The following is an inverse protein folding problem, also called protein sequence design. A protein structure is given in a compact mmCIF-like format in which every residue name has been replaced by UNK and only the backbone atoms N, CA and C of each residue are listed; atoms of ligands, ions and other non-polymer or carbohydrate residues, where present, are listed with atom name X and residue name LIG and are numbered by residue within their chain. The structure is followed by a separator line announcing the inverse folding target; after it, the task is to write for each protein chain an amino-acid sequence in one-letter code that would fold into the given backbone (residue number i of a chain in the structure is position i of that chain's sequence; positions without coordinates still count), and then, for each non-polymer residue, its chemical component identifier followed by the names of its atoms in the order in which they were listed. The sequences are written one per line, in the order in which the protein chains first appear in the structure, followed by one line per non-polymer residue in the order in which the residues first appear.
data_IF_914550945256
#
_entry.id   IF_914550945256
#
_cell.length_a   1.000
_cell.length_b   1.000
_cell.length_c   1.000
_cell.angle_alpha   90.00
_cell.angle_beta   90.00
_cell.angle_gamma   90.00
#
_symmetry.space_group_name_H-M   'P 1'
#
loop_
_entity.id
_entity.type
_entity.pdbx_description
1 polymer ?
#
# COMPACT_ATOMS: atom_id res chain seq x y z
N UNK A 1 4.96 13.19 9.90
CA UNK A 1 5.85 14.74 10.09
C UNK A 1 5.33 15.79 8.95
N UNK A 2 5.61 17.25 9.23
CA UNK A 2 4.79 18.52 8.31
C UNK A 2 5.86 18.99 7.50
N UNK A 3 5.52 18.97 6.28
CA UNK A 3 6.62 19.96 5.33
C UNK A 3 5.51 20.80 4.71
N UNK A 4 6.02 21.33 5.42
CA UNK A 4 5.19 23.20 4.67
C UNK A 4 4.04 22.68 4.92
N UNK A 5 2.68 22.50 4.15
CA UNK A 5 1.18 22.22 4.54
C UNK A 5 0.79 21.31 4.31
N UNK A 6 2.01 20.14 4.07
CA UNK A 6 1.51 19.22 3.85
C UNK A 6 2.10 18.02 4.87
N UNK A 7 1.25 17.15 5.49
CA UNK A 7 1.31 16.03 6.54
C UNK A 7 1.70 14.63 5.72
N UNK A 8 2.96 14.22 6.05
CA UNK A 8 3.30 12.66 5.68
C UNK A 8 3.17 12.01 6.78
N UNK A 9 2.70 11.22 6.29
CA UNK A 9 2.24 9.84 7.92
C UNK A 9 2.94 8.83 7.01
N UNK A 10 4.23 8.10 7.88
CA UNK A 10 4.59 6.86 7.05
C UNK A 10 4.65 5.51 8.47
N UNK A 11 3.70 4.49 7.09
CA UNK A 11 3.16 3.47 8.16
C UNK A 11 4.00 2.32 7.99
N UNK A 12 4.34 1.11 8.95
CA UNK A 12 4.52 -0.55 8.44
C UNK A 12 3.37 -0.95 9.19
N UNK A 13 2.46 -1.31 8.05
CA UNK A 13 1.49 -2.18 8.53
C UNK A 13 1.87 -3.69 9.34
N UNK A 14 1.52 -4.02 10.43
CA UNK A 14 1.58 -5.54 10.67
C UNK A 14 1.41 -6.52 10.05
N UNK A 15 2.07 -7.29 9.30
CA UNK A 15 2.14 -8.28 8.37
C UNK A 15 0.93 -9.50 8.44
N UNK A 16 0.50 -10.23 10.02
CA UNK A 16 -0.10 -10.72 10.18
C UNK A 16 0.26 -12.31 10.51
N UNK A 17 1.24 -12.48 9.89
CA UNK A 17 1.74 -13.69 9.64
C UNK A 17 0.81 -15.19 8.98
N UNK A 18 -0.34 -15.39 9.53
CA UNK A 18 -1.18 -15.87 8.73
C UNK A 18 -2.85 -15.83 9.43
N UNK A 19 -3.90 -16.00 8.36
CA UNK A 19 -5.31 -15.71 8.77
C UNK A 19 -5.45 -16.54 10.19
N UNK A 20 -5.25 -17.47 10.56
CA UNK A 20 -5.39 -17.81 11.97
C UNK A 20 -4.47 -17.28 12.88
N UNK A 21 -3.46 -16.62 13.14
CA UNK A 21 -2.48 -16.45 14.05
C UNK A 21 -2.81 -15.10 14.84
N UNK A 22 -2.96 -14.99 16.09
CA UNK A 22 -3.47 -14.33 17.00
C UNK A 22 -2.76 -12.41 16.36
N UNK A 23 -1.57 -12.25 15.50
CA UNK A 23 -0.87 -11.72 14.92
C UNK A 23 -1.69 -10.67 14.03
N UNK A 24 -2.85 -11.63 12.80
CA UNK A 24 -3.80 -11.70 12.13
C UNK A 24 -4.92 -10.60 12.79
N UNK A 25 -5.30 -11.07 13.98
CA UNK A 25 -5.95 -10.69 14.81
C UNK A 25 -5.87 -8.88 15.16
N UNK A 26 -4.26 -9.27 15.59
CA UNK A 26 -3.68 -7.57 16.22
C UNK A 26 -3.82 -6.67 14.98
N UNK A 27 -3.76 -7.43 13.69
CA UNK A 27 -3.27 -6.45 12.84
C UNK A 27 -4.48 -5.72 12.27
N UNK A 28 -6.14 -6.45 12.09
CA UNK A 28 -7.18 -6.05 12.04
C UNK A 28 -7.61 -4.50 12.70
N UNK A 29 -7.55 -4.81 14.28
CA UNK A 29 -7.49 -4.47 15.27
C UNK A 29 -6.25 -2.46 15.04
N UNK A 30 -5.51 -2.99 14.76
CA UNK A 30 -4.45 -1.82 14.31
C UNK A 30 -4.96 -1.11 13.31
N UNK A 31 -5.67 -1.45 11.96
CA UNK A 31 -6.19 -1.25 11.41
C UNK A 31 -7.54 -0.27 11.81
N UNK A 32 -8.07 -0.75 12.18
CA UNK A 32 -9.57 -0.23 12.87
C UNK A 32 -8.88 1.42 13.51
N UNK A 33 -8.08 1.20 14.60
CA UNK A 33 -7.48 2.39 15.05
C UNK A 33 -6.74 3.11 14.10
N UNK A 34 -6.02 2.59 13.19
CA UNK A 34 -5.64 3.52 12.16
C UNK A 34 -6.62 4.48 11.48
N UNK A 35 -7.84 4.04 11.25
CA UNK A 35 -8.71 4.19 10.20
C UNK A 35 -9.41 5.37 11.37
N UNK A 36 -9.89 5.67 12.60
CA UNK A 36 -10.52 5.85 13.68
C UNK A 36 -9.27 7.28 13.56
N UNK A 37 -8.13 7.23 13.48
CA UNK A 37 -6.97 8.24 13.49
C UNK A 37 -7.02 9.03 12.54
N UNK A 38 -7.05 8.72 11.03
CA UNK A 38 -6.62 9.19 9.96
C UNK A 38 -8.40 9.88 10.08
N UNK A 39 -8.86 9.42 10.03
CA UNK A 39 -10.14 10.08 10.17
C UNK A 39 -10.03 11.34 10.88
N UNK A 40 -9.63 11.60 12.04
CA UNK A 40 -9.50 12.90 12.74
C UNK A 40 -7.91 14.18 12.15
N UNK A 41 -7.07 13.05 11.79
CA UNK A 41 -6.13 13.82 11.09
C UNK A 41 -6.41 14.89 9.72
N UNK A 42 -7.48 14.09 9.12
CA UNK A 42 -8.29 14.53 7.86
C UNK A 42 -8.72 15.61 8.10
N UNK A 43 -9.45 15.84 9.24
CA UNK A 43 -10.22 16.91 9.49
C UNK A 43 -8.89 18.18 9.40
N UNK A 44 -7.77 18.10 10.14
CA UNK A 44 -6.82 19.13 10.82
C UNK A 44 -5.93 19.18 9.50
N UNK A 45 -5.72 18.48 8.49
CA UNK A 45 -4.69 18.22 7.44
C UNK A 45 -5.37 18.30 6.08
N UNK A 46 -5.63 18.85 5.55
CA UNK A 46 -6.36 18.88 4.04
C UNK A 46 -5.46 18.17 2.97
N UNK A 47 -4.06 19.07 2.83
CA UNK A 47 -2.82 18.31 2.26
C UNK A 47 -2.35 17.30 3.15
N UNK A 48 -2.92 15.75 3.46
CA UNK A 48 -2.27 14.63 3.57
C UNK A 48 -1.66 13.73 2.90
N UNK A 49 -0.71 12.96 2.85
CA UNK A 49 -0.21 11.71 2.03
C UNK A 49 0.07 10.28 3.10
N UNK A 50 -0.11 9.41 3.06
CA UNK A 50 -0.25 8.26 4.20
C UNK A 50 0.74 7.07 3.13
N UNK A 51 1.80 7.00 3.39
CA UNK A 51 2.97 6.21 2.84
C UNK A 51 3.10 5.28 3.54
N UNK A 52 3.99 4.15 2.73
CA UNK A 52 4.75 2.74 3.47
C UNK A 52 3.86 1.45 2.85
N UNK A 53 4.41 0.33 3.84
CA UNK A 53 3.89 -0.97 3.35
C UNK A 53 2.98 -1.57 4.12
N UNK A 54 1.73 -1.49 3.51
CA UNK A 54 0.34 -2.02 4.15
C UNK A 54 0.32 -2.76 4.14
N UNK A 55 1.41 -4.54 4.01
CA UNK A 55 0.91 -5.23 3.89
C UNK A 55 -0.48 -5.89 3.29
N UNK A 56 -0.88 -5.19 2.72
CA UNK A 56 -2.57 -5.21 2.23
C UNK A 56 -2.38 -5.37 0.40
N UNK A 57 -2.55 -6.08 -0.26
CA UNK A 57 -2.77 -6.16 -1.91
C UNK A 57 -4.34 -6.23 -1.78
N UNK A 58 -4.84 -4.45 -2.20
CA UNK A 58 -6.11 -4.30 -2.12
C UNK A 58 -7.12 -4.95 -3.11
N UNK A 59 -7.06 -5.86 -4.21
CA UNK A 59 -7.36 -6.23 -5.56
C UNK A 59 -6.87 -7.31 -6.41
N UNK A 60 -7.18 -7.84 -6.43
CA UNK A 60 -6.76 -9.31 -8.03
C UNK A 60 -5.76 -8.77 -8.52
N UNK A 61 -5.70 -8.01 -9.01
CA UNK A 61 -4.79 -6.90 -10.16
C UNK A 61 -3.31 -6.61 -9.31
N UNK A 62 -3.26 -6.72 -8.05
CA UNK A 62 -2.81 -6.50 -7.08
C UNK A 62 -1.55 -7.93 -6.60
N UNK A 63 -1.98 -9.10 -7.14
CA UNK A 63 -1.85 -10.65 -6.58
C UNK A 63 -1.46 -10.91 -8.45
N UNK A 64 -0.05 -11.90 -8.39
CA UNK A 64 0.79 -12.52 -9.36
C UNK A 64 -0.56 -13.50 -9.99
N UNK A 65 -0.86 -14.08 -8.87
CA UNK A 65 -1.89 -15.65 -8.66
C UNK A 65 -2.97 -15.20 -7.64
N UNK A 66 -3.88 -14.78 -7.98
CA UNK A 66 -5.11 -14.28 -7.49
C UNK A 66 -6.10 -15.56 -6.69
N UNK A 67 -6.32 -16.65 -7.56
CA UNK A 67 -6.47 -17.78 -7.13
C UNK A 67 -5.87 -18.64 -6.32
N UNK A 68 -4.54 -18.82 -6.46
CA UNK A 68 -3.60 -19.15 -5.00
C UNK A 68 -3.89 -18.51 -3.47
N UNK A 69 -3.93 -17.06 -4.03
CA UNK A 69 -3.41 -16.22 -2.65
C UNK A 69 -4.97 -16.04 -1.87
N UNK A 70 -5.99 -15.95 -2.65
CA UNK A 70 -7.25 -16.25 -1.98
C UNK A 70 -7.37 -16.51 -0.72
N UNK A 71 -8.01 -15.56 0.20
CA UNK A 71 -8.01 -15.92 1.67
C UNK A 71 -6.87 -16.16 2.22
N UNK A 72 -5.62 -15.84 1.74
CA UNK A 72 -4.01 -15.96 2.47
C UNK A 72 -4.17 -14.53 3.08
N UNK A 73 -3.41 -14.45 4.05
CA UNK A 73 -2.63 -12.92 4.63
C UNK A 73 -2.39 -12.04 3.88
N UNK A 74 -2.30 -10.92 3.36
CA UNK A 74 -2.19 -9.98 2.84
C UNK A 74 -3.10 -9.91 1.64
N UNK A 75 -3.80 -10.72 1.58
CA UNK A 75 -4.88 -10.73 0.32
C UNK A 75 -5.81 -10.98 0.61
N UNK A 76 -6.75 -11.54 2.22
CA UNK A 76 -7.89 -11.61 2.70
C UNK A 76 -9.23 -10.71 2.83
N UNK A 77 -10.20 -10.67 2.61
CA UNK A 77 -11.22 -10.38 2.33
C UNK A 77 -11.22 -9.21 3.48
N UNK A 78 -11.27 -9.38 4.78
CA UNK A 78 -11.22 -8.35 6.38
C UNK A 78 -9.89 -7.58 5.57
N UNK A 79 -8.92 -7.92 5.42
CA UNK A 79 -7.84 -7.08 5.02
C UNK A 79 -7.93 -5.90 3.97
N UNK A 80 -8.39 -6.52 2.88
CA UNK A 80 -9.18 -5.75 1.53
C UNK A 80 -10.54 -4.87 2.09
N UNK A 81 -11.00 -5.13 2.61
CA UNK A 81 -12.17 -4.02 3.24
C UNK A 81 -11.51 -3.26 4.33
N UNK A 82 -10.07 -3.27 5.21
CA UNK A 82 -9.83 -2.70 5.85
C UNK A 82 -9.38 -1.42 5.05
N UNK A 83 -8.28 -1.53 4.17
CA UNK A 83 -7.83 -0.77 3.45
C UNK A 83 -9.26 -0.20 2.57
N UNK A 84 -10.17 -0.65 1.67
CA UNK A 84 -11.53 0.06 1.56
C UNK A 84 -11.41 1.31 2.26
N UNK A 85 -11.88 1.14 3.94
CA UNK A 85 -12.27 1.73 4.56
C UNK A 85 -11.61 3.06 4.63
N UNK A 86 -9.83 3.01 4.46
CA UNK A 86 -9.19 4.44 4.40
C UNK A 86 -9.45 4.79 3.62
N UNK A 87 -9.70 4.25 1.85
CA UNK A 87 -10.04 5.33 1.20
C UNK A 87 -11.09 5.57 0.67
N UNK A 88 -12.39 4.75 1.52
CA UNK A 88 -13.72 5.62 2.48
C UNK A 88 -13.70 7.15 3.06
N UNK A 89 -12.59 7.06 3.62
CA UNK A 89 -11.99 8.33 4.41
C UNK A 89 -12.11 9.25 3.59
N UNK A 90 -12.20 9.34 2.08
CA UNK A 90 -11.25 10.26 1.39
C UNK A 90 -10.35 10.42 0.36
N UNK A 91 -9.30 8.82 0.84
CA UNK A 91 -7.91 9.12 0.72
C UNK A 91 -8.72 8.33 -0.55
N UNK A 92 -7.04 8.79 -1.30
CA UNK A 92 -6.70 8.36 -2.97
C UNK A 92 -5.82 7.08 -3.19
N UNK A 93 -5.81 6.45 -3.37
CA UNK A 93 -4.81 5.12 -4.22
C UNK A 93 -3.66 5.67 -5.43
N UNK A 94 -2.80 6.49 -4.91
CA UNK A 94 -2.12 7.51 -5.94
C UNK A 94 -1.51 6.67 -7.20
N UNK A 95 -1.17 5.32 -7.16
CA UNK A 95 -0.92 4.97 -8.25
C UNK A 95 -1.98 4.26 -9.16
N UNK A 96 -3.40 4.02 -8.74
CA UNK A 96 -4.71 3.92 -9.64
C UNK A 96 -4.99 5.16 -10.27
N UNK A 97 -4.44 6.37 -10.12
CA UNK A 97 -4.83 7.18 -10.97
C UNK A 97 -4.09 7.52 -12.02
N UNK A 98 -3.64 6.61 -12.36
CA UNK A 98 -2.69 6.38 -13.80
C UNK A 98 -2.89 5.23 -14.73
N UNK A 99 -3.00 5.53 -15.88
CA UNK A 99 -2.77 3.95 -16.33
C UNK A 99 -1.57 2.71 -16.31
N UNK A 100 -1.42 2.14 -15.74
CA UNK A 100 -0.32 0.99 -15.17
C UNK A 100 0.08 -0.34 -15.99
N UNK A 101 0.60 -0.53 -16.31
CA UNK A 101 0.94 -2.39 -16.54
C UNK A 101 0.59 -2.90 -15.64
N UNK A 102 0.27 -3.82 -16.68
CA UNK A 102 -0.60 -5.24 -15.91
C UNK A 102 0.90 -5.61 -14.72
N UNK A 103 0.28 -6.50 -13.55
CA UNK A 103 1.33 -7.08 -12.98
C UNK A 103 2.44 -6.28 -12.62
N UNK A 104 2.19 -5.12 -12.43
CA UNK A 104 3.04 -4.33 -11.24
C UNK A 104 3.31 -4.08 -9.89
N UNK A 105 3.84 -5.02 -9.19
CA UNK A 105 4.22 -5.13 -7.87
C UNK A 105 5.24 -4.33 -7.27
N UNK A 106 5.58 -4.60 -5.99
CA UNK A 106 6.13 -3.68 -5.11
C UNK A 106 6.99 -4.38 -4.57
N UNK A 107 6.21 -5.62 -3.92
CA UNK A 107 7.32 -7.06 -3.24
C UNK A 107 7.35 -7.95 -4.27
N UNK A 108 8.31 -9.20 -3.74
CA UNK A 108 8.84 -10.28 -4.15
C UNK A 108 9.36 -10.80 -3.18
N UNK A 109 9.41 -12.03 -2.59
CA UNK A 109 9.62 -13.05 -1.82
C UNK A 109 11.10 -13.71 -2.44
N UNK A 110 11.68 -13.89 -1.51
CA UNK A 110 13.10 -13.85 -1.99
C UNK A 110 13.76 -15.36 -2.79
N UNK A 111 12.63 -16.46 -2.27
CA UNK A 111 12.16 -17.84 -2.42
C UNK A 111 11.88 -17.70 -4.18
N UNK A 112 12.54 -18.94 -4.75
CA UNK A 112 11.61 -19.36 -6.18
C UNK A 112 11.75 -18.27 -7.07
N UNK A 113 13.38 -17.44 -7.16
CA UNK A 113 12.93 -16.56 -8.03
C UNK A 113 12.03 -15.65 -8.60
N UNK A 114 11.02 -15.61 -7.42
CA UNK A 114 9.88 -14.64 -7.80
C UNK A 114 9.64 -13.48 -8.36
N UNK A 115 11.21 -12.73 -8.35
CA UNK A 115 11.25 -11.22 -8.78
C UNK A 115 11.55 -11.13 -10.27
N UNK A 116 12.19 -12.37 -10.81
CA UNK A 116 12.49 -12.95 -12.12
C UNK A 116 11.41 -13.46 -12.69
N UNK A 117 10.50 -13.80 -12.09
CA UNK A 117 9.22 -14.90 -12.71
C UNK A 117 8.24 -13.69 -12.36
N UNK A 118 8.21 -12.58 -11.76
CA UNK A 118 7.46 -11.55 -11.43
C UNK A 118 6.23 -11.96 -10.43
N UNK A 119 6.35 -12.81 -9.60
CA UNK A 119 4.92 -13.25 -8.98
C UNK A 119 5.23 -12.57 -7.63
N UNK A 120 4.96 -11.43 -7.55
CA UNK A 120 4.71 -10.57 -6.79
C UNK A 120 3.71 -10.37 -6.15
N UNK A 121 3.37 -9.23 -4.65
CA UNK A 121 2.36 -8.35 -5.00
C UNK A 121 2.20 -6.90 -4.61
N UNK A 122 1.58 -6.53 -4.75
CA UNK A 122 1.72 -4.58 -4.71
C UNK A 122 1.10 -4.39 -3.72
N UNK A 123 1.67 -4.38 -2.00
CA UNK A 123 1.53 -4.25 -0.92
C UNK A 123 2.14 -2.60 -0.27
N UNK A 124 3.28 -1.63 -1.20
CA UNK A 124 3.37 -0.43 -0.38
C UNK A 124 2.90 0.01 -1.71
N UNK A 125 1.98 1.45 -0.94
CA UNK A 125 1.18 2.35 -1.55
C UNK A 125 1.76 3.67 -1.24
N UNK A 126 0.59 4.71 -2.00
CA UNK A 126 1.16 6.11 -1.66
C UNK A 126 -0.57 6.73 -1.38
N UNK A 127 -1.45 6.64 -0.21
CA UNK A 127 -2.40 7.54 -0.06
C UNK A 127 -2.97 8.52 -0.17
N UNK A 128 -3.67 9.70 -0.67
CA UNK A 128 -3.33 11.02 -0.80
C UNK A 128 -4.69 11.53 -0.30
N UNK A 129 -4.78 12.57 0.83
CA UNK A 129 -5.71 13.26 0.78
C UNK A 129 -6.43 13.37 -1.00
N UNK A 130 -8.04 14.09 -0.87
CA UNK A 130 -8.95 14.62 -2.48
C UNK A 130 -7.53 15.83 -2.40
N UNK A 131 -7.33 16.92 -1.85
CA UNK A 131 -6.93 18.07 -2.13
C UNK A 131 -4.99 17.77 -2.47
N UNK A 132 -4.09 16.56 -2.39
CA UNK A 132 -3.20 16.62 -2.68
C UNK A 132 -3.39 15.37 -3.84
N UNK A 133 -4.37 14.46 -4.13
CA UNK A 133 -4.61 13.91 -5.08
C UNK A 133 -4.80 14.33 -6.34
N UNK A 134 -5.44 15.73 -6.42
CA UNK A 134 -5.85 16.55 -7.64
C UNK A 134 -4.48 16.74 -7.69
N UNK A 135 -3.38 17.29 -7.22
CA UNK A 135 -2.20 18.01 -7.83
C UNK A 135 -0.88 16.43 -7.82
N UNK A 136 -1.49 15.20 -8.07
CA UNK A 136 -0.53 14.00 -8.02
C UNK A 136 -0.66 14.05 -9.30
N UNK A 137 0.52 14.21 -10.48
CA UNK A 137 0.99 14.44 -11.59
C UNK A 137 1.33 12.73 -12.33
N UNK A 138 2.47 11.77 -11.30
CA UNK A 138 3.12 10.78 -11.47
C UNK A 138 2.47 9.63 -10.84
N UNK A 139 2.56 8.42 -10.63
CA UNK A 139 3.08 7.34 -9.61
C UNK A 139 3.62 6.59 -10.46
N UNK A 140 4.50 5.60 -9.79
CA UNK A 140 5.62 4.84 -10.48
C UNK A 140 5.96 3.85 -9.90
N UNK A 141 5.99 2.28 -10.00
CA UNK A 141 6.99 1.55 -8.95
C UNK A 141 7.96 1.52 -9.61
N UNK A 142 9.34 1.85 -8.78
CA UNK A 142 10.74 1.52 -9.32
C UNK A 142 11.16 0.31 -9.55
N UNK A 143 11.54 -0.93 -10.09
CA UNK A 143 12.32 -1.87 -10.14
C UNK A 143 13.11 -2.31 -10.20
N UNK A 144 14.17 -0.67 -10.38
CA UNK A 144 15.50 -0.84 -10.49
C UNK A 144 15.93 -1.37 -9.44
N UNK A 145 16.03 -0.67 -7.98
CA UNK A 145 16.43 -1.26 -6.93
C UNK A 145 16.57 -2.82 -6.47
N UNK A 146 15.33 -3.37 -7.27
CA UNK A 146 15.44 -4.61 -6.67
C UNK A 146 16.10 -5.61 -7.28
N UNK A 147 16.98 -5.49 -8.62
CA UNK A 147 18.11 -5.97 -9.46
C UNK A 147 18.68 -5.70 -9.22
N UNK A 148 19.94 -4.88 -8.18
CA UNK A 148 20.89 -4.68 -7.32
C UNK A 148 21.01 -5.49 -6.84
N UNK A 149 22.60 -6.02 -6.03
CA UNK A 149 23.50 -7.39 -5.44
C UNK A 149 22.72 -7.19 -4.23
N UNK A 150 22.36 -7.60 -3.64
CA UNK A 150 21.68 -8.06 -2.50
C UNK A 150 20.29 -7.35 -1.81
N UNK A 151 18.84 -6.90 -3.11
CA UNK A 151 18.33 -6.08 -2.65
C UNK A 151 17.26 -5.99 -1.70
N UNK A 152 15.95 -5.37 -1.26
CA UNK A 152 15.28 -5.52 -0.51
C UNK A 152 14.21 -6.15 -1.40
N UNK A 153 13.80 -7.16 -0.84
CA UNK A 153 12.20 -7.88 -1.26
C UNK A 153 10.90 -6.73 -1.92
N UNK A 154 10.97 -5.45 -1.31
CA UNK A 154 10.19 -4.44 -1.46
C UNK A 154 11.17 -3.75 -2.49
N UNK A 155 10.18 -2.58 -3.53
CA UNK A 155 11.23 -1.51 -4.56
C UNK A 155 10.21 -0.23 -4.24
N UNK A 156 11.01 0.63 -4.33
CA UNK A 156 10.14 2.01 -3.97
C UNK A 156 9.24 2.31 -5.18
N UNK A 157 8.08 2.63 -4.26
CA UNK A 157 7.07 3.23 -5.09
C UNK A 157 7.10 4.73 -4.74
N UNK A 158 7.16 5.53 -5.78
CA UNK A 158 7.00 6.77 -6.32
C UNK A 158 6.43 7.38 -6.97
N UNK A 159 5.83 8.51 -5.82
CA UNK A 159 4.79 9.40 -6.01
C UNK A 159 4.65 11.16 -6.47
N UNK A 160 4.51 12.01 -7.85
CA UNK A 160 5.12 13.13 -8.09
C UNK A 160 3.91 14.14 -7.52
N UNK A 161 4.24 15.49 -7.05
CA UNK A 161 3.10 16.32 -6.47
C UNK A 161 3.25 17.71 -7.17
N UNK A 162 2.38 18.50 -7.60
CA UNK A 162 2.53 20.38 -7.99
C UNK A 162 2.25 20.98 -6.50
N UNK A 163 2.54 20.63 -5.68
CA UNK A 163 2.13 21.39 -4.37
C UNK A 163 2.69 22.65 -3.89
#
# INVERSE_FOLDING_TARGET
VSYGNVRLIDLYVPNGESVESDKYQYKLNWLDKLNAWLKAELQQHAKLVVVGDFNIAPADADVHDPVAWKGSVLCSEPERAAFQRLLDLGLCDSFRRFEQPEKSFSWWDYRMNAFRRNLGLRIDHILASKALCEACTACTIDKEPRKWERPSDHTPVIAEFKV
#
